data_IF_519162190360
#
_entry.id   IF_519162190360
#
_cell.length_a   1.000
_cell.length_b   1.000
_cell.length_c   1.000
_cell.angle_alpha   90.00
_cell.angle_beta   90.00
_cell.angle_gamma   90.00
#
_symmetry.space_group_name_H-M   'P 1'
#
loop_
_entity.id
_entity.type
_entity.pdbx_description
1 polymer ?
#
# COMPACT_ATOMS: atom_id res chain seq x y z
N UNK A 1 -29.53 18.95 13.91
CA UNK A 1 -29.22 17.99 13.24
C UNK A 1 -28.19 16.76 13.64
N UNK A 2 -28.79 16.01 14.30
CA UNK A 2 -27.87 14.51 15.26
C UNK A 2 -26.53 15.02 14.07
N UNK A 3 -25.49 14.96 15.28
CA UNK A 3 -24.04 14.19 14.29
C UNK A 3 -23.64 12.57 15.25
N UNK A 4 -22.99 12.28 13.56
CA UNK A 4 -22.67 11.02 14.49
C UNK A 4 -20.79 11.43 13.62
N UNK A 5 -19.91 10.31 14.43
CA UNK A 5 -18.74 10.21 13.80
C UNK A 5 -18.23 9.87 13.11
N UNK A 6 -17.51 10.22 11.68
CA UNK A 6 -16.92 9.90 10.68
C UNK A 6 -16.12 8.62 10.28
N UNK A 7 -16.30 7.20 10.52
CA UNK A 7 -16.09 6.03 10.16
C UNK A 7 -14.90 5.73 9.02
N UNK A 8 -15.47 6.53 8.13
CA UNK A 8 -15.07 6.52 6.90
C UNK A 8 -13.48 7.34 7.44
N UNK A 9 -13.41 8.28 7.75
CA UNK A 9 -12.21 9.05 8.23
C UNK A 9 -11.31 8.22 9.12
N UNK A 10 -12.15 7.76 10.10
CA UNK A 10 -11.27 6.31 10.67
C UNK A 10 -10.22 5.81 9.90
N UNK A 11 -10.83 5.27 8.81
CA UNK A 11 -10.55 3.96 7.92
C UNK A 11 -9.47 4.53 7.63
N UNK A 12 -9.35 5.89 6.56
CA UNK A 12 -8.52 6.57 5.83
C UNK A 12 -7.40 6.77 6.87
N UNK A 13 -7.68 7.14 8.06
CA UNK A 13 -6.33 7.14 8.97
C UNK A 13 -5.69 5.81 9.43
N UNK A 14 -6.44 4.87 9.69
CA UNK A 14 -6.07 3.68 9.70
C UNK A 14 -5.19 2.65 8.56
N UNK A 15 -5.61 3.32 7.37
CA UNK A 15 -4.58 2.70 6.05
C UNK A 15 -3.69 3.23 5.55
N UNK A 16 -3.66 5.05 5.81
CA UNK A 16 -2.38 5.36 6.04
C UNK A 16 -1.36 5.40 6.75
N UNK A 17 -1.95 5.07 7.81
CA UNK A 17 -0.65 4.51 9.35
C UNK A 17 -0.30 3.43 9.47
N UNK A 18 -1.30 2.20 9.48
CA UNK A 18 -0.84 0.93 9.25
C UNK A 18 -1.30 0.18 8.64
N UNK A 19 -2.32 -0.14 7.60
CA UNK A 19 -2.39 -1.17 6.83
C UNK A 19 -1.27 -0.98 5.33
N UNK A 20 -0.87 0.16 5.01
CA UNK A 20 -0.22 0.37 3.35
C UNK A 20 1.32 0.24 4.14
N UNK A 21 1.65 0.48 5.12
CA UNK A 21 2.88 0.83 6.11
C UNK A 21 3.40 -0.70 6.16
N UNK A 22 2.44 -1.53 6.55
CA UNK A 22 2.87 -2.83 7.18
C UNK A 22 2.91 -3.71 5.53
N UNK A 23 2.00 -3.37 4.81
CA UNK A 23 1.92 -4.55 3.53
C UNK A 23 3.34 -3.95 2.90
N UNK A 24 3.92 -3.19 2.88
CA UNK A 24 5.03 -2.39 2.34
C UNK A 24 6.29 -2.73 3.18
N UNK A 25 6.33 -2.99 4.39
CA UNK A 25 7.36 -3.71 5.40
C UNK A 25 7.37 -5.48 5.06
N UNK A 26 5.94 -6.29 4.85
CA UNK A 26 6.26 -7.28 4.70
C UNK A 26 6.28 -7.83 3.06
N UNK A 27 6.47 -6.87 2.65
CA UNK A 27 7.43 -6.81 1.03
C UNK A 27 8.36 -6.80 1.04
N UNK A 28 9.46 -5.56 1.98
CA UNK A 28 10.63 -5.26 2.16
C UNK A 28 11.63 -6.48 3.59
N UNK A 29 10.49 -6.50 4.01
CA UNK A 29 11.50 -7.28 4.94
C UNK A 29 12.61 -7.10 5.63
N UNK A 30 12.99 -5.74 5.80
CA UNK A 30 14.59 -5.69 5.94
C UNK A 30 15.93 -5.58 4.87
N UNK A 31 15.14 -6.80 4.01
CA UNK A 31 16.26 -7.11 2.64
C UNK A 31 16.62 -6.30 1.72
N UNK A 32 16.05 -4.89 1.67
CA UNK A 32 16.31 -4.12 0.68
C UNK A 32 15.47 -4.19 -0.41
N UNK A 33 16.49 -4.04 -1.91
CA UNK A 33 15.42 -4.08 -3.10
C UNK A 33 14.60 -5.47 -3.23
N UNK A 34 13.18 -5.91 -3.36
CA UNK A 34 13.01 -7.15 -3.45
C UNK A 34 13.35 -8.06 -4.48
N UNK A 35 14.23 -7.19 -5.33
CA UNK A 35 15.00 -8.10 -6.84
C UNK A 35 16.12 -8.59 -5.75
N UNK A 36 16.85 -7.74 -4.72
CA UNK A 36 18.35 -8.22 -4.20
C UNK A 36 18.09 -9.69 -4.06
N UNK A 37 17.08 -9.96 -2.96
CA UNK A 37 16.50 -12.02 -2.30
C UNK A 37 16.83 -12.64 -3.86
N UNK A 38 15.91 -12.43 -4.95
CA UNK A 38 15.92 -13.29 -5.98
C UNK A 38 17.65 -13.13 -6.95
N UNK A 39 18.30 -11.97 -6.79
CA UNK A 39 19.61 -12.04 -7.36
C UNK A 39 20.92 -12.33 -6.97
N UNK A 40 20.67 -12.59 -5.40
CA UNK A 40 21.44 -13.28 -4.25
C UNK A 40 21.49 -14.77 -5.28
N UNK A 41 20.36 -15.28 -5.55
CA UNK A 41 20.07 -16.56 -5.57
C UNK A 41 20.57 -16.97 -7.70
N UNK A 42 20.39 -16.18 -8.32
CA UNK A 42 20.77 -15.39 -8.96
C UNK A 42 22.70 -15.50 -9.52
N UNK A 43 23.39 -14.98 -8.44
CA UNK A 43 24.52 -14.48 -8.24
C UNK A 43 25.48 -16.13 -8.17
N UNK A 44 24.66 -17.03 -6.85
CA UNK A 44 25.12 -18.02 -6.32
C UNK A 44 25.28 -19.33 -7.46
N UNK A 45 24.03 -19.31 -8.61
CA UNK A 45 24.02 -20.00 -9.95
C UNK A 45 25.23 -20.17 -10.83
N UNK A 46 26.29 -19.22 -10.77
CA UNK A 46 27.23 -19.17 -11.52
C UNK A 46 26.99 -18.54 -12.81
N UNK A 47 25.71 -17.38 -13.30
CA UNK A 47 25.22 -17.00 -14.65
C UNK A 47 26.76 -15.91 -14.76
N UNK A 48 27.52 -15.53 -15.70
CA UNK A 48 28.68 -14.43 -15.60
C UNK A 48 28.08 -14.16 -17.61
N UNK A 49 27.16 -14.00 -17.83
CA UNK A 49 27.17 -13.47 -19.46
C UNK A 49 26.42 -11.85 -18.94
N UNK A 50 26.29 -11.33 -20.48
CA UNK A 50 25.79 -10.27 -20.43
C UNK A 50 24.70 -9.82 -20.33
N UNK A 51 23.66 -11.08 -20.95
CA UNK A 51 22.49 -11.13 -20.47
C UNK A 51 21.84 -11.40 -19.49
N UNK A 52 22.05 -12.09 -18.73
CA UNK A 52 22.21 -12.21 -17.11
C UNK A 52 22.67 -10.55 -15.95
N UNK A 53 23.68 -9.92 -16.40
CA UNK A 53 23.60 -8.44 -16.21
C UNK A 53 22.35 -7.92 -16.40
N UNK A 54 21.86 -7.90 -17.66
CA UNK A 54 21.07 -6.94 -18.12
C UNK A 54 19.40 -7.41 -17.80
N UNK A 55 19.03 -8.73 -17.54
CA UNK A 55 17.84 -9.31 -16.72
C UNK A 55 18.06 -8.71 -15.43
N UNK A 56 19.23 -8.39 -14.94
CA UNK A 56 19.17 -8.33 -13.39
C UNK A 56 19.34 -6.82 -12.95
N UNK A 57 19.71 -5.93 -14.20
CA UNK A 57 18.98 -4.53 -14.05
C UNK A 57 17.66 -4.05 -14.30
N UNK A 58 17.12 -5.14 -15.47
CA UNK A 58 15.65 -4.96 -15.30
C UNK A 58 14.68 -5.19 -14.61
N UNK A 59 15.02 -6.48 -13.87
CA UNK A 59 14.36 -6.78 -12.61
C UNK A 59 14.56 -5.29 -11.41
N UNK A 60 16.00 -5.19 -11.27
CA UNK A 60 15.62 -4.10 -10.27
C UNK A 60 14.98 -2.71 -10.72
N UNK A 61 15.34 -2.57 -11.79
CA UNK A 61 14.24 -1.17 -12.40
C UNK A 61 12.77 -1.62 -12.12
N UNK A 62 12.59 -2.42 -12.43
CA UNK A 62 10.97 -2.76 -12.25
C UNK A 62 10.69 -3.16 -10.94
N UNK A 63 11.32 -3.97 -9.72
CA UNK A 63 11.36 -3.70 -8.31
C UNK A 63 11.30 -2.58 -7.54
N UNK A 64 12.23 -1.67 -8.00
CA UNK A 64 12.22 0.05 -7.47
C UNK A 64 11.07 0.93 -7.24
N UNK A 65 10.65 0.22 -8.32
CA UNK A 65 9.18 1.46 -8.63
C UNK A 65 7.64 0.62 -7.24
N UNK A 66 7.98 -0.09 -6.72
CA UNK A 66 6.79 -1.60 -6.35
C UNK A 66 6.96 -0.22 -4.76
N UNK A 67 8.13 0.10 -4.34
CA UNK A 67 8.25 1.19 -2.98
C UNK A 67 7.62 2.21 -3.35
N UNK A 68 8.28 2.84 -4.09
CA UNK A 68 7.35 3.85 -4.53
C UNK A 68 5.64 3.89 -4.28
N UNK A 69 5.39 2.79 -5.10
CA UNK A 69 3.84 3.02 -5.12
C UNK A 69 3.36 2.79 -3.88
N UNK A 70 3.92 2.11 -2.78
CA UNK A 70 3.69 2.45 -1.94
C UNK A 70 3.21 3.56 -1.08
N UNK A 71 4.31 4.57 -1.28
CA UNK A 71 4.51 5.88 -0.20
C UNK A 71 3.97 6.80 -1.62
N UNK A 72 3.20 6.61 -2.37
CA UNK A 72 2.29 7.32 -3.46
C UNK A 72 1.12 6.86 -2.98
N UNK A 73 0.80 5.78 -2.74
CA UNK A 73 -1.23 5.32 -2.24
C UNK A 73 -0.65 5.70 -1.27
N UNK A 74 -0.20 5.93 0.46
CA UNK A 74 0.05 6.77 1.47
C UNK A 74 -0.37 8.49 0.99
N UNK A 75 0.07 8.77 0.52
CA UNK A 75 -0.08 10.18 0.06
C UNK A 75 -1.34 10.62 -0.67
N UNK A 76 -1.94 9.66 -1.59
CA UNK A 76 -3.14 9.50 -1.92
C UNK A 76 -4.29 9.29 -0.87
N UNK A 77 -4.64 8.55 -0.28
CA UNK A 77 -5.16 8.17 1.32
C UNK A 77 -4.84 9.19 1.95
N UNK A 78 -4.03 9.90 2.05
CA UNK A 78 -3.85 11.28 3.13
C UNK A 78 -4.28 12.27 2.40
N UNK A 79 -4.06 12.77 1.31
CA UNK A 79 -4.76 13.40 0.51
C UNK A 79 -6.72 13.42 0.69
N UNK A 80 -6.97 12.02 0.39
CA UNK A 80 -8.63 11.92 0.77
C UNK A 80 -8.95 12.25 2.41
N UNK A 81 -8.14 11.70 3.35
CA UNK A 81 -7.90 12.07 4.81
C UNK A 81 -8.43 13.10 5.02
N UNK A 82 -7.64 14.10 4.99
CA UNK A 82 -7.47 15.56 4.98
C UNK A 82 -8.91 16.89 4.47
N UNK A 83 -9.83 15.59 3.85
CA UNK A 83 -10.53 16.56 3.33
C UNK A 83 -12.29 15.91 3.57
N UNK A 84 -11.74 14.98 5.07
CA UNK A 84 -12.78 14.35 5.35
C UNK A 84 -13.23 15.10 6.57
N UNK A 85 -14.29 15.86 7.22
CA UNK A 85 -14.70 16.53 8.44
C UNK A 85 -14.59 14.88 9.74
N UNK A 86 -14.35 15.54 10.82
CA UNK A 86 -14.35 14.84 12.11
C UNK A 86 -15.68 14.03 12.47
N UNK A 87 -16.71 14.87 12.05
CA UNK A 87 -18.36 14.33 11.90
C UNK A 87 -19.22 14.47 11.29
N UNK A 88 -20.17 13.35 10.90
CA UNK A 88 -21.21 14.18 9.63
C UNK A 88 -22.30 13.68 10.45
N UNK A 89 -23.45 14.33 9.05
CA UNK A 89 -24.92 13.81 9.83
C UNK A 89 -25.31 12.55 10.10
N UNK A 90 -26.07 12.37 10.98
CA UNK A 90 -26.77 11.01 11.26
C UNK A 90 -27.28 10.59 9.96
N UNK A 91 -27.12 9.48 10.23
CA UNK A 91 -27.11 8.32 8.39
C UNK A 91 -26.44 8.44 7.57
N UNK A 92 -25.62 9.52 7.55
CA UNK A 92 -24.51 10.05 6.73
C UNK A 92 -23.89 8.55 5.95
N UNK A 93 -23.57 8.28 4.85
CA UNK A 93 -22.96 6.67 4.43
C UNK A 93 -21.36 6.66 5.17
N UNK A 94 -20.58 8.23 5.30
CA UNK A 94 -19.83 7.81 6.34
C UNK A 94 -19.33 7.37 7.80
N UNK A 95 -20.84 7.47 8.09
CA UNK A 95 -21.05 7.67 9.63
C UNK A 95 -20.70 6.08 10.14
N UNK A 96 -21.24 5.38 10.89
CA UNK A 96 -21.13 4.43 11.90
C UNK A 96 -22.54 3.56 11.75
N UNK A 97 -23.07 4.30 11.61
CA UNK A 97 -24.54 3.46 11.01
C UNK A 97 -24.33 2.61 10.00
N UNK A 98 -23.50 3.03 9.34
CA UNK A 98 -23.17 1.96 7.50
C UNK A 98 -22.77 0.78 7.94
N UNK A 99 -23.09 -0.51 7.77
CA UNK A 99 -21.86 -1.43 7.50
C UNK A 99 -20.91 -1.41 6.98
N UNK A 100 -19.52 -1.64 7.21
CA UNK A 100 -18.30 -1.59 6.37
C UNK A 100 -18.12 -2.81 5.90
N UNK A 101 -19.44 -3.60 4.44
CA UNK A 101 -19.17 -3.35 3.50
C UNK A 101 -18.15 -3.23 2.40
N UNK A 102 -16.72 -3.42 2.71
CA UNK A 102 -15.66 -3.57 1.39
C UNK A 102 -16.11 -4.23 0.71
N UNK A 103 -16.88 -4.11 -0.87
CA UNK A 103 -17.43 -4.55 -1.34
C UNK A 103 -17.24 -5.87 -1.27
N UNK A 104 -18.52 -7.01 -0.61
CA UNK A 104 -18.65 -8.26 -1.64
C UNK A 104 -19.15 -8.22 -2.84
N UNK A 105 -17.91 -7.61 -3.90
CA UNK A 105 -18.18 -7.80 -5.50
C UNK A 105 -18.16 -9.47 -5.60
N UNK A 106 -19.34 -9.97 -5.34
CA UNK A 106 -19.79 -11.26 -5.79
C UNK A 106 -18.75 -12.09 -6.43
N UNK A 107 -18.36 -12.97 -5.24
CA UNK A 107 -17.72 -14.75 -5.96
C UNK A 107 -19.16 -15.28 -6.72
#
# INVERSE_FOLDING_TARGET
MAEEQNAYKGTLNNCKTSVIPNCRDAIYHGAGNPADSLLSDLSSGGWACDSATEFSNTLRGKTATILGAFDDAVTVVNAAWSKEPDEVPENDWRGNAWPKQWSMRNM
#
